data_IF_964033391548
#
_entry.id   IF_964033391548
#
_cell.length_a   1.000
_cell.length_b   1.000
_cell.length_c   1.000
_cell.angle_alpha   90.00
_cell.angle_beta   90.00
_cell.angle_gamma   90.00
#
_symmetry.space_group_name_H-M   'P 1'
#
loop_
_entity.id
_entity.type
_entity.pdbx_description
1 polymer ?
#
# COMPACT_ATOMS: atom_id res chain seq x y z
N UNK A 1 26.28 5.11 0.31
CA UNK A 1 24.96 4.81 1.24
C UNK A 1 24.08 6.83 1.61
N UNK A 2 22.45 6.87 1.18
CA UNK A 2 22.14 8.12 1.42
C UNK A 2 21.53 8.79 2.87
N UNK A 3 22.16 9.65 2.94
CA UNK A 3 21.25 10.25 3.98
C UNK A 3 20.75 11.66 4.22
N UNK A 4 19.75 11.53 5.05
CA UNK A 4 19.12 13.11 5.35
C UNK A 4 20.27 13.98 6.43
N UNK A 5 20.46 14.89 6.84
CA UNK A 5 21.18 15.52 7.70
C UNK A 5 20.99 16.52 7.88
N UNK A 6 20.86 17.43 9.09
CA UNK A 6 20.86 18.35 8.97
C UNK A 6 22.37 19.22 9.99
N UNK A 7 22.64 20.45 9.28
CA UNK A 7 24.31 21.20 9.68
C UNK A 7 23.73 21.52 11.49
N UNK A 8 24.62 21.17 12.29
CA UNK A 8 24.55 21.56 13.40
C UNK A 8 25.88 22.66 13.70
N UNK A 9 25.97 23.14 14.64
CA UNK A 9 27.54 23.16 15.13
C UNK A 9 27.57 22.75 16.38
N UNK A 10 28.94 22.21 16.86
CA UNK A 10 29.05 21.93 17.81
C UNK A 10 30.11 23.20 19.05
N UNK A 11 28.94 23.54 19.88
CA UNK A 11 29.43 24.34 20.49
C UNK A 11 31.08 23.93 21.71
N UNK A 12 31.32 23.08 21.88
CA UNK A 12 32.58 22.23 22.49
C UNK A 12 34.08 22.20 21.59
N UNK A 13 33.39 21.72 20.28
CA UNK A 13 34.66 21.94 19.66
C UNK A 13 34.66 22.82 18.43
N UNK A 14 33.85 24.06 18.35
CA UNK A 14 33.66 24.97 17.57
C UNK A 14 34.23 24.21 16.15
N UNK A 15 32.79 23.37 16.12
CA UNK A 15 33.14 22.91 14.48
C UNK A 15 31.85 22.47 13.81
N UNK A 16 31.66 22.35 12.37
CA UNK A 16 30.30 22.31 12.45
C UNK A 16 29.79 20.49 12.24
N UNK A 17 28.92 20.26 12.75
CA UNK A 17 28.71 18.35 12.62
C UNK A 17 27.33 18.57 12.10
N UNK A 18 27.34 17.26 11.14
CA UNK A 18 26.11 16.63 10.83
C UNK A 18 25.32 15.59 11.36
N UNK A 19 24.19 15.98 11.96
CA UNK A 19 22.88 15.38 12.78
C UNK A 19 22.41 14.41 11.63
N UNK A 20 22.31 13.32 11.46
CA UNK A 20 21.89 12.01 10.49
C UNK A 20 20.27 12.33 11.52
N UNK A 21 19.32 12.29 10.17
CA UNK A 21 17.84 12.05 10.50
C UNK A 21 17.44 11.35 9.69
N UNK A 22 17.74 10.96 8.82
CA UNK A 22 16.76 9.55 8.05
C UNK A 22 17.86 9.05 7.13
N UNK A 23 17.53 7.88 6.75
CA UNK A 23 18.50 6.98 5.45
C UNK A 23 17.73 6.15 4.33
N UNK A 24 18.28 6.27 3.44
CA UNK A 24 17.46 5.81 1.88
C UNK A 24 17.83 4.24 2.41
N UNK A 25 16.51 3.27 2.44
CA UNK A 25 16.85 2.20 2.19
C UNK A 25 16.21 1.88 0.90
N UNK A 26 15.54 2.72 0.42
CA UNK A 26 15.07 2.24 -1.60
C UNK A 26 14.85 3.08 -2.08
N UNK A 27 14.75 3.52 -3.62
CA UNK A 27 14.48 4.75 -3.98
C UNK A 27 13.52 5.79 -3.49
N UNK A 28 12.23 5.45 -3.14
CA UNK A 28 11.05 6.11 -2.55
C UNK A 28 10.79 5.75 -0.93
N UNK A 29 12.00 4.74 -0.43
CA UNK A 29 11.79 4.41 1.52
C UNK A 29 12.74 4.64 2.40
N UNK A 30 12.36 5.49 2.99
CA UNK A 30 13.62 6.54 3.99
C UNK A 30 13.24 5.78 5.38
N UNK A 31 14.05 5.55 6.06
CA UNK A 31 14.25 5.08 7.62
C UNK A 31 14.36 6.58 8.25
N UNK A 32 13.85 6.74 9.45
CA UNK A 32 14.31 8.01 10.49
C UNK A 32 14.82 7.12 11.19
N UNK A 33 15.99 7.71 12.30
CA UNK A 33 17.16 7.33 12.73
C UNK A 33 16.90 8.35 13.94
N UNK A 34 16.25 7.34 14.92
CA UNK A 34 16.10 7.73 16.41
C UNK A 34 16.77 8.45 17.16
N UNK A 35 18.08 7.91 16.95
CA UNK A 35 19.49 7.81 17.69
C UNK A 35 19.79 9.25 17.40
N UNK A 36 20.42 10.00 17.83
CA UNK A 36 21.54 10.85 17.51
C UNK A 36 22.81 10.63 17.32
N UNK A 37 23.16 10.37 15.96
CA UNK A 37 23.98 10.22 14.96
C UNK A 37 24.68 11.56 14.62
N UNK A 38 25.90 11.50 15.05
CA UNK A 38 26.29 13.12 14.38
C UNK A 38 27.88 12.45 13.85
N UNK A 39 28.12 13.27 12.43
CA UNK A 39 29.36 13.52 12.18
C UNK A 39 30.07 14.49 11.93
N UNK A 40 30.97 14.20 12.48
CA UNK A 40 32.29 15.71 12.40
C UNK A 40 32.42 16.15 11.15
N UNK A 41 32.30 17.12 10.53
CA UNK A 41 32.59 18.15 9.38
C UNK A 41 34.11 18.50 10.02
N UNK A 42 35.04 17.72 8.70
CA UNK A 42 36.50 18.71 8.91
C UNK A 42 36.61 20.10 9.24
N UNK A 43 37.42 20.44 9.66
CA UNK A 43 38.14 21.86 10.27
C UNK A 43 37.94 22.47 9.22
N UNK A 44 37.24 23.42 8.70
CA UNK A 44 37.46 24.83 7.54
C UNK A 44 36.18 24.40 6.41
N UNK A 45 35.27 23.57 6.89
CA UNK A 45 33.63 23.41 6.28
C UNK A 45 32.89 24.43 6.90
N UNK A 46 32.58 25.38 6.82
CA UNK A 46 31.85 26.33 7.03
C UNK A 46 30.47 26.22 6.61
N UNK A 47 29.11 25.85 7.16
CA UNK A 47 27.95 25.78 6.56
C UNK A 47 27.10 26.48 7.46
N UNK A 48 25.98 27.06 6.69
CA UNK A 48 24.92 27.52 7.74
C UNK A 48 24.18 26.74 8.34
N UNK A 49 24.28 26.56 9.96
CA UNK A 49 23.14 25.87 10.81
C UNK A 49 21.96 25.91 10.23
N UNK A 50 21.32 24.44 10.88
CA UNK A 50 20.11 23.90 10.21
C UNK A 50 19.84 24.20 9.52
N UNK A 51 20.48 23.85 8.05
CA UNK A 51 20.49 23.62 6.92
C UNK A 51 20.54 22.14 6.80
N UNK A 52 19.30 21.91 5.88
CA UNK A 52 19.04 20.39 5.90
C UNK A 52 19.84 20.14 4.42
N UNK A 53 20.83 18.53 4.54
CA UNK A 53 21.48 18.24 3.54
C UNK A 53 21.40 16.37 3.12
N UNK A 54 21.39 16.19 1.78
CA UNK A 54 21.65 15.30 1.88
C UNK A 54 23.61 14.43 1.86
N UNK A 55 23.75 13.63 2.08
CA UNK A 55 24.97 13.23 2.51
C UNK A 55 24.86 11.70 2.48
N UNK A 56 25.93 11.48 1.10
CA UNK A 56 26.51 10.18 0.49
C UNK A 56 27.55 9.50 1.51
N UNK A 57 27.35 8.52 1.90
CA UNK A 57 28.46 8.04 2.41
C UNK A 57 28.94 6.59 2.24
N UNK A 58 30.46 6.51 2.31
CA UNK A 58 30.60 5.15 1.98
C UNK A 58 30.42 3.78 2.67
N UNK A 59 30.69 2.86 2.22
CA UNK A 59 30.31 1.51 2.79
C UNK A 59 31.88 1.42 4.55
N UNK A 60 32.53 2.32 4.48
CA UNK A 60 33.49 2.40 5.34
C UNK A 60 33.05 3.73 6.56
N UNK A 61 31.78 4.61 6.27
CA UNK A 61 31.53 5.56 6.96
C UNK A 61 31.76 7.28 6.81
N UNK A 62 32.75 7.23 5.87
CA UNK A 62 33.46 8.39 5.31
C UNK A 62 32.36 9.37 4.36
N UNK A 63 32.52 10.72 4.12
CA UNK A 63 31.30 11.39 3.35
C UNK A 63 32.12 11.45 2.00
N UNK A 64 31.48 10.61 1.27
CA UNK A 64 31.94 11.33 -0.38
C UNK A 64 31.38 12.20 -0.55
N UNK A 65 30.09 12.51 -0.18
CA UNK A 65 29.51 13.72 -1.17
C UNK A 65 27.92 14.58 0.46
N UNK A 66 28.21 15.71 -0.26
CA UNK A 66 27.20 16.51 0.59
C UNK A 66 26.18 17.40 -0.34
N UNK A 67 25.42 17.73 -0.29
CA UNK A 67 24.82 18.52 -1.24
C UNK A 67 23.40 18.94 -0.74
N UNK A 68 23.08 20.32 -1.21
CA UNK A 68 21.71 20.85 -0.51
C UNK A 68 20.22 19.91 -0.70
N UNK A 69 19.36 19.58 0.28
CA UNK A 69 18.50 18.88 0.57
C UNK A 69 16.93 19.86 -0.38
N UNK A 70 17.28 20.98 -0.55
CA UNK A 70 16.13 21.75 -1.40
C UNK A 70 15.28 21.55 -2.24
N UNK A 71 16.16 20.95 -3.67
CA UNK A 71 15.46 20.31 -4.60
C UNK A 71 14.78 18.89 -4.27
N UNK A 72 15.75 18.00 -3.83
CA UNK A 72 14.99 16.64 -2.80
C UNK A 72 13.66 16.97 -2.81
N UNK A 73 13.21 17.99 -1.77
CA UNK A 73 12.62 18.25 -0.49
C UNK A 73 11.30 18.80 -1.51
N UNK A 74 11.59 19.64 -2.35
CA UNK A 74 10.48 20.22 -3.42
C UNK A 74 10.09 19.15 -4.07
N UNK A 75 11.32 17.86 -4.62
CA UNK A 75 10.37 16.86 -5.57
C UNK A 75 9.61 15.52 -4.80
N UNK A 76 9.66 15.80 -3.57
CA UNK A 76 9.59 15.05 -2.41
C UNK A 76 7.73 15.61 -2.08
N UNK A 77 7.40 17.08 -2.09
CA UNK A 77 6.35 17.70 -2.10
C UNK A 77 5.63 17.44 -3.37
N UNK A 78 6.52 18.03 -4.66
CA UNK A 78 5.83 17.67 -5.40
C UNK A 78 5.06 16.04 -6.29
N UNK A 79 5.78 15.10 -5.63
CA UNK A 79 5.24 13.86 -5.78
C UNK A 79 4.64 13.40 -4.79
N UNK A 80 4.44 13.36 -3.41
CA UNK A 80 3.28 12.91 -2.89
C UNK A 80 2.98 13.96 -2.32
N UNK A 81 2.61 15.01 -2.17
CA UNK A 81 1.62 16.47 -1.40
C UNK A 81 0.78 17.00 -2.68
N UNK A 82 0.98 16.68 -4.14
CA UNK A 82 0.16 17.33 -4.94
C UNK A 82 -0.89 16.82 -5.00
N UNK A 83 -0.94 15.77 -5.10
CA UNK A 83 -2.19 14.55 -5.39
C UNK A 83 -3.11 15.05 -4.59
N UNK A 84 -2.97 15.04 -3.17
CA UNK A 84 -3.60 15.07 -2.27
C UNK A 84 -5.09 13.99 -1.65
N UNK A 85 -3.71 13.18 -1.99
CA UNK A 85 -3.74 11.56 -1.47
C UNK A 85 -2.81 11.75 -0.24
N UNK A 86 -4.21 11.34 0.52
CA UNK A 86 -3.27 11.03 1.94
C UNK A 86 -3.52 9.49 2.31
N UNK A 87 -2.56 9.02 3.11
CA UNK A 87 -2.53 7.78 3.70
C UNK A 87 -3.60 7.40 4.06
N UNK A 88 -4.66 8.37 4.98
CA UNK A 88 -5.81 7.89 5.85
C UNK A 88 -7.11 7.55 4.24
N UNK A 89 -6.46 8.09 3.35
CA UNK A 89 -7.58 8.15 2.09
C UNK A 89 -7.37 7.07 1.30
N UNK A 90 -6.16 6.46 1.29
CA UNK A 90 -5.81 5.02 0.98
C UNK A 90 -6.26 3.90 1.33
N UNK A 91 -6.40 4.56 2.86
CA UNK A 91 -6.58 3.02 4.16
C UNK A 91 -8.39 3.33 4.04
N UNK A 92 -9.16 3.48 3.51
CA UNK A 92 -10.20 4.06 3.61
C UNK A 92 -10.23 3.37 2.20
N UNK A 93 -10.25 3.85 1.17
CA UNK A 93 -10.33 3.47 -0.09
C UNK A 93 -10.48 1.59 -0.53
N UNK A 94 -9.22 1.40 0.61
CA UNK A 94 -9.13 -0.03 0.57
C UNK A 94 -10.22 -0.96 1.54
N UNK A 95 -10.39 -0.16 2.62
CA UNK A 95 -11.93 -0.54 3.39
C UNK A 95 -12.92 -0.54 2.70
N UNK A 96 -13.43 0.40 1.58
CA UNK A 96 -14.48 0.22 0.91
C UNK A 96 -14.38 -0.94 0.45
N UNK A 97 -13.02 -1.38 -0.43
CA UNK A 97 -13.00 -2.26 -1.54
C UNK A 97 -12.91 -3.65 -1.18
N UNK A 98 -12.93 -4.00 0.15
CA UNK A 98 -12.89 -5.17 0.96
C UNK A 98 -14.26 -4.99 0.92
N UNK A 99 -15.26 -4.06 1.83
CA UNK A 99 -16.70 -3.81 1.65
C UNK A 99 -17.23 -4.41 0.24
N UNK A 100 -17.05 -3.77 -0.35
CA UNK A 100 -17.25 -4.31 -1.89
C UNK A 100 -17.40 -5.74 -1.98
N UNK A 101 -16.09 -6.03 -1.89
CA UNK A 101 -15.57 -7.91 -2.35
C UNK A 101 -16.63 -8.48 -1.30
N UNK A 102 -16.54 -8.28 0.44
CA UNK A 102 -17.70 -8.81 0.62
C UNK A 102 -19.40 -9.09 0.57
N UNK A 103 -19.75 -8.25 -0.15
CA UNK A 103 -21.09 -7.47 -0.04
C UNK A 103 -20.90 -8.42 -1.91
N UNK A 104 -20.32 -8.59 -3.02
CA UNK A 104 -20.26 -9.45 -3.74
C UNK A 104 -20.46 -10.86 -3.71
N UNK A 105 -19.56 -11.07 -2.56
CA UNK A 105 -19.17 -12.54 -2.08
C UNK A 105 -21.11 -12.96 -1.66
N UNK A 106 -21.43 -12.30 -0.74
CA UNK A 106 -22.93 -12.65 -0.75
C UNK A 106 -23.28 -12.88 -1.58
N UNK A 107 -24.01 -11.94 -2.56
CA UNK A 107 -24.66 -11.99 -3.64
C UNK A 107 -24.14 -12.93 -4.90
N UNK A 108 -23.10 -13.64 -4.45
CA UNK A 108 -22.79 -14.49 -5.34
C UNK A 108 -23.51 -16.29 -4.46
N UNK A 109 -22.86 -15.76 -3.45
CA UNK A 109 -24.09 -17.20 -2.28
C UNK A 109 -25.47 -17.12 -3.00
N UNK A 110 -26.01 -15.98 -2.66
CA UNK A 110 -27.64 -16.38 -2.74
C UNK A 110 -28.03 -16.30 -4.10
N UNK A 111 -26.87 -15.58 -5.17
CA UNK A 111 -27.51 -16.42 -6.87
C UNK A 111 -26.97 -17.94 -6.79
N UNK A 112 -26.12 -18.68 -6.03
CA UNK A 112 -26.00 -20.33 -6.18
C UNK A 112 -27.14 -20.95 -5.49
N UNK A 113 -27.42 -20.17 -4.54
CA UNK A 113 -28.66 -21.30 -3.63
C UNK A 113 -30.05 -20.76 -4.69
N UNK A 114 -30.09 -19.51 -5.07
CA UNK A 114 -31.60 -19.76 -6.09
C UNK A 114 -31.36 -20.27 -7.20
N UNK A 115 -30.28 -20.79 -7.72
CA UNK A 115 -30.08 -21.99 -8.87
C UNK A 115 -30.24 -23.26 -8.60
N UNK A 116 -29.77 -23.34 -7.32
CA UNK A 116 -29.97 -24.91 -7.16
C UNK A 116 -31.70 -24.78 -6.44
N UNK A 117 -32.25 -23.56 -6.05
CA UNK A 117 -33.63 -23.98 -6.09
C UNK A 117 -34.71 -24.22 -6.92
N UNK A 118 -33.70 -23.62 -7.91
CA UNK A 118 -34.63 -23.76 -9.95
C UNK A 118 -34.57 -24.94 -10.19
N UNK A 119 -33.37 -25.48 -10.01
CA UNK A 119 -32.84 -27.18 -10.40
C UNK A 119 -33.56 -28.06 -9.80
N UNK A 120 -33.75 -28.19 -8.69
CA UNK A 120 -34.56 -28.86 -8.15
C UNK A 120 -35.98 -28.84 -8.32
N UNK A 121 -36.62 -27.30 -8.68
CA UNK A 121 -37.67 -27.25 -8.77
C UNK A 121 -38.05 -27.45 -10.45
N UNK A 122 -37.22 -27.80 -11.78
CA UNK A 122 -37.44 -28.16 -12.37
C UNK A 122 -37.30 -29.70 -12.42
N UNK A 123 -36.43 -30.42 -11.64
CA UNK A 123 -36.20 -31.15 -11.17
C UNK A 123 -37.89 -32.24 -10.62
N UNK A 124 -37.86 -31.58 -9.96
CA UNK A 124 -40.03 -32.29 -9.35
C UNK A 124 -41.06 -31.86 -10.83
N UNK A 125 -40.57 -30.88 -11.73
CA UNK A 125 -42.05 -30.69 -12.90
C UNK A 125 -41.71 -31.81 -13.42
N UNK A 126 -40.35 -32.28 -14.11
CA UNK A 126 -39.98 -33.28 -14.86
C UNK A 126 -40.79 -34.62 -14.52
N UNK A 127 -40.52 -35.22 -13.35
CA UNK A 127 -41.07 -35.93 -12.94
C UNK A 127 -42.23 -36.47 -12.69
N UNK A 128 -42.99 -34.60 -12.19
CA UNK A 128 -44.72 -34.96 -12.23
C UNK A 128 -45.42 -35.21 -14.11
N UNK A 129 -44.31 -34.58 -14.78
CA UNK A 129 -44.71 -34.30 -16.46
C UNK A 129 -44.41 -36.56 -16.72
N UNK A 130 -43.53 -36.77 -16.24
CA UNK A 130 -43.17 -38.16 -16.71
C UNK A 130 -44.35 -38.95 -16.16
N UNK A 131 -44.62 -38.69 -14.89
CA UNK A 131 -45.67 -39.90 -14.27
C UNK A 131 -47.34 -39.57 -14.98
N UNK A 132 -47.17 -38.68 -14.94
CA UNK A 132 -48.58 -37.71 -15.93
C UNK A 132 -48.76 -38.68 -17.30
N UNK A 133 -47.60 -38.68 -18.09
CA UNK A 133 -47.19 -39.54 -19.05
C UNK A 133 -47.44 -41.13 -18.87
N UNK A 134 -47.28 -41.30 -18.22
CA UNK A 134 -47.19 -42.90 -17.96
C UNK A 134 -48.39 -43.45 -17.59
N UNK A 135 -49.39 -42.78 -16.56
CA UNK A 135 -50.38 -42.67 -16.25
C UNK A 135 -51.53 -42.44 -17.55
N UNK A 136 -51.45 -41.88 -18.16
CA UNK A 136 -52.06 -41.32 -19.94
C UNK A 136 -51.66 -42.42 -20.50
N UNK A 137 -50.40 -43.15 -21.06
CA UNK A 137 -50.27 -44.29 -21.67
C UNK A 137 -50.44 -46.02 -21.04
N UNK A 138 -50.74 -45.55 -19.71
CA UNK A 138 -51.54 -47.16 -19.20
C UNK A 138 -53.40 -46.64 -19.48
N UNK A 139 -54.21 -45.69 -19.49
CA UNK A 139 -55.55 -45.66 -19.69
C UNK A 139 -55.46 -46.07 -21.32
N UNK A 140 -54.50 -45.62 -22.22
CA UNK A 140 -54.51 -45.92 -23.22
C UNK A 140 -54.52 -47.04 -24.03
N UNK A 141 -53.87 -48.34 -22.91
CA UNK A 141 -53.61 -49.64 -23.18
C UNK A 141 -54.98 -50.34 -22.16
N UNK A 142 -55.84 -49.85 -21.88
CA UNK A 142 -56.87 -50.81 -21.30
C UNK A 142 -58.02 -50.60 -22.34
N UNK A 143 -58.33 -49.34 -22.55
CA UNK A 143 -59.21 -49.48 -23.76
C UNK A 143 -59.33 -50.32 -25.29
N UNK A 144 -58.29 -50.64 -25.67
CA UNK A 144 -57.76 -51.99 -26.83
C UNK A 144 -58.16 -53.24 -26.69
#
# INVERSE_FOLDING_TARGET
MLYLAQVRKNDFLDQHQLRLLARQEADNLWAIIPEEAFILLGKGKIMSENLLVLVELSPTGDIERIEDATNWVLHLVQSYLTIGITPEFLQHEAERAEHWRQSLTLQNQDLARRSLELEARREQIQALEESLKREKNGYTQEES
#
